data_IF_184237942456
#
_entry.id   IF_184237942456
#
_cell.length_a   1.000
_cell.length_b   1.000
_cell.length_c   1.000
_cell.angle_alpha   90.00
_cell.angle_beta   90.00
_cell.angle_gamma   90.00
#
_symmetry.space_group_name_H-M   'P 1'
#
loop_
_entity.id
_entity.type
_entity.pdbx_description
1 polymer ?
#
# COMPACT_ATOMS: atom_id res chain seq x y z
N UNK A 1 -24.51 -45.24 48.20
CA UNK A 1 -25.09 -44.34 47.30
C UNK A 1 -24.26 -43.48 46.14
N UNK A 2 -24.90 -43.11 45.22
CA UNK A 2 -24.49 -42.97 43.66
C UNK A 2 -23.05 -43.10 43.12
N UNK A 3 -23.36 -44.07 42.42
CA UNK A 3 -23.22 -43.63 40.64
C UNK A 3 -22.15 -43.09 40.44
N UNK A 4 -20.99 -43.73 39.50
CA UNK A 4 -21.23 -44.52 38.23
C UNK A 4 -20.43 -43.24 37.20
N UNK A 5 -19.36 -43.82 36.54
CA UNK A 5 -18.72 -43.31 35.10
C UNK A 5 -18.41 -41.63 34.76
N UNK A 6 -17.19 -41.43 34.05
CA UNK A 6 -16.13 -42.39 33.49
C UNK A 6 -15.80 -40.99 32.19
N UNK A 7 -14.67 -42.04 31.65
CA UNK A 7 -14.22 -41.38 30.91
C UNK A 7 -14.12 -40.30 29.84
N UNK A 8 -13.08 -39.37 29.52
CA UNK A 8 -12.51 -39.37 28.29
C UNK A 8 -11.11 -38.24 28.25
N UNK A 9 -10.35 -38.73 27.26
CA UNK A 9 -9.39 -37.85 27.41
C UNK A 9 -9.19 -36.68 26.29
N UNK A 10 -9.14 -35.71 26.45
CA UNK A 10 -8.66 -34.63 25.45
C UNK A 10 -7.21 -34.15 25.36
N UNK A 11 -7.01 -34.51 24.16
CA UNK A 11 -5.88 -33.41 23.57
C UNK A 11 -5.64 -31.62 23.29
N UNK A 12 -4.48 -31.20 24.17
CA UNK A 12 -4.20 -30.28 24.21
C UNK A 12 -4.08 -29.10 23.43
N UNK A 13 -4.95 -28.40 22.29
CA UNK A 13 -4.60 -27.75 21.40
C UNK A 13 -4.62 -26.21 22.01
N UNK A 14 -3.38 -25.62 22.02
CA UNK A 14 -2.73 -24.35 21.97
C UNK A 14 -3.40 -23.56 21.08
N UNK A 15 -4.78 -22.94 21.48
CA UNK A 15 -5.44 -21.42 20.93
C UNK A 15 -4.99 -20.29 21.52
N UNK A 16 -4.38 -19.27 21.18
CA UNK A 16 -4.87 -17.86 21.52
C UNK A 16 -5.57 -17.53 22.19
N UNK A 17 -5.98 -16.73 22.96
CA UNK A 17 -7.47 -16.07 23.55
C UNK A 17 -7.22 -14.86 22.27
N UNK A 18 -8.70 -14.97 21.70
CA UNK A 18 -9.24 -13.56 21.30
C UNK A 18 -10.17 -13.13 22.22
N UNK A 19 -9.31 -12.20 22.90
CA UNK A 19 -9.80 -10.99 23.59
C UNK A 19 -11.03 -10.66 23.62
N UNK A 20 -12.44 -10.66 24.58
CA UNK A 20 -14.02 -10.69 24.02
C UNK A 20 -14.05 -9.38 23.85
N UNK A 21 -15.02 -8.66 23.29
CA UNK A 21 -15.51 -7.44 23.25
C UNK A 21 -16.39 -6.62 24.42
N UNK A 22 -16.09 -5.85 24.95
CA UNK A 22 -16.98 -5.09 25.76
C UNK A 22 -17.86 -4.43 25.40
N UNK A 23 -19.15 -4.94 25.22
CA UNK A 23 -20.24 -4.37 24.85
C UNK A 23 -20.14 -3.04 25.69
N UNK A 24 -20.45 -1.51 25.43
CA UNK A 24 -20.80 -0.83 26.35
C UNK A 24 -21.39 -0.35 26.11
N UNK A 25 -23.43 0.07 26.96
CA UNK A 25 -24.75 0.33 26.51
C UNK A 25 -24.49 1.44 25.33
N UNK A 26 -25.73 1.40 24.57
CA UNK A 26 -26.31 2.21 23.93
C UNK A 26 -27.02 3.37 24.72
N UNK A 27 -26.40 4.61 24.41
CA UNK A 27 -27.34 6.17 24.68
C UNK A 27 -26.62 7.01 24.32
N UNK A 28 -27.60 7.74 23.60
CA UNK A 28 -27.15 9.31 22.59
C UNK A 28 -26.62 9.05 21.01
N UNK A 29 -27.60 8.90 19.97
CA UNK A 29 -27.44 8.84 18.34
C UNK A 29 -27.57 10.41 18.27
N UNK A 30 -26.20 10.70 17.53
CA UNK A 30 -26.60 11.99 16.34
C UNK A 30 -25.41 11.94 15.65
N UNK A 31 -24.66 11.55 14.73
CA UNK A 31 -23.95 11.57 13.38
C UNK A 31 -23.93 10.46 13.09
N UNK A 32 -24.55 10.30 11.71
CA UNK A 32 -24.20 9.09 10.80
C UNK A 32 -22.78 9.20 10.50
N UNK A 33 -21.81 8.67 11.02
CA UNK A 33 -19.90 8.37 10.60
C UNK A 33 -20.21 8.52 9.14
N UNK A 34 -19.43 9.61 8.85
CA UNK A 34 -19.25 9.63 7.54
C UNK A 34 -18.16 8.04 7.62
N UNK A 35 -18.47 6.87 6.29
CA UNK A 35 -17.49 5.74 5.94
C UNK A 35 -16.23 6.07 6.04
N UNK A 36 -15.33 6.83 6.61
CA UNK A 36 -14.33 6.49 6.94
C UNK A 36 -13.77 5.14 6.34
N UNK A 37 -13.14 5.12 4.86
CA UNK A 37 -12.31 3.44 4.92
C UNK A 37 -11.29 3.54 6.18
N UNK A 38 -11.31 2.12 6.74
CA UNK A 38 -10.63 2.50 7.65
C UNK A 38 -9.65 1.23 7.20
N UNK A 39 -8.40 1.27 7.87
CA UNK A 39 -7.44 0.53 7.76
C UNK A 39 -7.62 -1.46 7.01
N UNK A 40 -7.30 -1.55 5.93
CA UNK A 40 -8.00 -2.98 5.04
C UNK A 40 -6.95 -4.29 5.89
N UNK A 41 -7.89 -5.05 6.96
CA UNK A 41 -7.45 -5.59 7.66
C UNK A 41 -7.11 -7.32 6.87
N UNK A 42 -6.86 -7.02 5.50
CA UNK A 42 -6.74 -8.19 4.10
C UNK A 42 -8.10 -9.26 4.90
N UNK A 43 -8.94 -9.17 5.04
CA UNK A 43 -9.72 -10.38 6.10
C UNK A 43 -10.08 -11.27 4.34
N UNK A 44 -10.57 -10.50 3.00
CA UNK A 44 -10.89 -11.35 2.24
C UNK A 44 -9.55 -11.53 1.35
N UNK A 45 -8.12 -11.64 2.00
CA UNK A 45 -6.98 -12.83 1.56
C UNK A 45 -6.39 -13.54 1.76
N UNK A 46 -7.22 -13.83 3.64
CA UNK A 46 -7.08 -14.76 4.39
C UNK A 46 -8.40 -16.33 4.27
N UNK A 47 -9.47 -15.46 4.02
CA UNK A 47 -10.84 -16.33 3.21
C UNK A 47 -10.20 -16.69 2.25
N UNK A 48 -10.04 -15.73 1.49
CA UNK A 48 -9.26 -16.80 -0.22
C UNK A 48 -8.68 -17.71 -0.47
N UNK A 49 -7.50 -17.96 0.53
CA UNK A 49 -6.46 -18.70 1.04
C UNK A 49 -6.78 -19.82 1.52
N UNK A 50 -7.92 -19.75 2.78
CA UNK A 50 -8.12 -21.09 3.39
C UNK A 50 -9.22 -21.73 1.80
N UNK A 51 -10.18 -21.31 1.54
CA UNK A 51 -11.14 -21.95 0.06
C UNK A 51 -10.09 -22.45 -0.40
N UNK A 52 -8.35 -21.74 -1.24
CA UNK A 52 -8.00 -22.38 -1.86
C UNK A 52 -7.25 -23.12 -0.76
N UNK A 53 -7.76 -23.90 0.15
CA UNK A 53 -7.36 -25.74 0.63
C UNK A 53 -5.92 -24.88 1.30
N UNK A 54 -5.71 -23.84 1.58
CA UNK A 54 -4.58 -23.16 2.80
C UNK A 54 -3.14 -23.63 1.40
N UNK A 55 -3.59 -23.28 0.33
CA UNK A 55 -1.94 -23.33 -0.55
C UNK A 55 -2.14 -21.71 -0.85
N UNK A 56 -0.72 -21.11 -1.41
CA UNK A 56 -0.44 -19.98 -1.90
C UNK A 56 -1.03 -19.77 -3.00
N UNK A 57 -1.63 -18.44 -3.14
CA UNK A 57 -2.66 -17.92 -4.17
C UNK A 57 -1.53 -17.77 -5.32
N UNK A 58 -2.32 -18.25 -6.99
CA UNK A 58 -1.73 -17.45 -7.99
C UNK A 58 -1.42 -16.33 -8.13
N UNK A 59 -0.14 -15.54 -8.42
CA UNK A 59 0.23 -14.58 -9.03
C UNK A 59 1.03 -14.03 -10.05
N UNK A 60 0.84 -13.07 -10.79
CA UNK A 60 1.61 -12.86 -12.24
C UNK A 60 2.05 -11.48 -11.69
N UNK A 61 3.26 -11.35 -12.43
CA UNK A 61 4.30 -10.17 -12.61
C UNK A 61 4.32 -9.77 -14.47
N UNK A 62 3.84 -8.42 -14.51
CA UNK A 62 4.12 -8.16 -15.39
C UNK A 62 6.21 -7.45 -16.03
N UNK A 63 6.39 -8.32 -16.53
CA UNK A 63 8.26 -7.42 -16.48
C UNK A 63 8.47 -7.30 -17.70
N UNK A 64 7.51 -6.39 -18.02
CA UNK A 64 7.86 -5.01 -19.45
C UNK A 64 8.08 -3.71 -18.47
N UNK A 65 8.86 -3.28 -19.26
CA UNK A 65 9.73 -1.90 -18.71
C UNK A 65 10.79 -2.26 -17.30
N UNK A 66 11.38 -3.29 -17.19
CA UNK A 66 11.97 -4.05 -16.19
C UNK A 66 11.38 -3.28 -14.66
N UNK A 67 10.14 -3.57 -14.65
CA UNK A 67 9.43 -2.46 -13.36
C UNK A 67 8.95 -3.94 -12.26
N UNK A 68 8.91 -5.34 -12.96
CA UNK A 68 8.38 -6.64 -12.05
C UNK A 68 7.23 -6.28 -11.02
N UNK A 69 6.02 -5.84 -11.95
CA UNK A 69 4.42 -5.17 -10.92
C UNK A 69 4.04 -6.83 -10.79
N UNK A 70 3.32 -6.51 -9.53
CA UNK A 70 2.27 -7.95 -9.95
C UNK A 70 0.80 -7.74 -10.59
N UNK A 71 0.38 -8.15 -10.93
CA UNK A 71 -0.23 -8.49 -12.31
C UNK A 71 -1.82 -9.54 -11.62
N UNK A 72 -3.06 -9.62 -12.49
CA UNK A 72 -3.70 -10.25 -12.69
C UNK A 72 -4.59 -10.78 -11.74
N UNK A 73 -5.09 -11.35 -11.74
CA UNK A 73 -6.42 -11.89 -10.42
C UNK A 73 -6.03 -11.17 -8.85
N UNK A 74 -4.98 -11.91 -8.30
CA UNK A 74 -4.88 -11.18 -6.86
C UNK A 74 -4.17 -10.70 -6.78
N UNK A 75 -3.72 -9.55 -7.94
CA UNK A 75 -2.84 -8.17 -7.30
C UNK A 75 -2.79 -7.42 -5.95
N UNK A 76 -3.98 -6.90 -6.15
CA UNK A 76 -4.48 -6.20 -5.66
C UNK A 76 -4.52 -6.60 -3.87
N UNK A 77 -4.65 -8.18 -3.68
CA UNK A 77 -4.39 -8.76 -2.01
C UNK A 77 -3.09 -8.61 -1.70
N UNK A 78 -2.11 -8.87 -3.31
CA UNK A 78 -0.49 -9.07 -2.75
C UNK A 78 0.07 -7.50 -2.47
N UNK A 79 -0.72 -6.46 -3.11
CA UNK A 79 -0.03 -5.14 -2.87
C UNK A 79 -0.62 -4.33 -1.59
N UNK A 80 -1.97 -5.07 -1.29
CA UNK A 80 -2.62 -4.69 -0.14
C UNK A 80 -1.76 -5.28 1.37
N UNK A 81 -1.38 -6.77 1.22
CA UNK A 81 -0.41 -7.68 1.95
C UNK A 81 0.36 -6.59 2.09
N UNK A 82 2.00 -6.38 0.87
CA UNK A 82 2.86 -5.65 1.03
C UNK A 82 2.66 -4.07 1.94
N UNK A 83 1.37 -3.38 1.66
CA UNK A 83 0.82 -1.94 2.96
C UNK A 83 1.14 -2.59 3.94
N UNK A 84 -0.08 -3.80 4.33
CA UNK A 84 -0.18 -4.13 5.60
C UNK A 84 1.12 -4.72 6.36
N UNK A 85 1.72 -5.32 5.91
CA UNK A 85 3.15 -5.80 6.67
C UNK A 85 4.30 -4.17 6.58
N UNK A 86 4.28 -4.07 5.55
CA UNK A 86 5.13 -2.34 6.11
C UNK A 86 4.67 -1.74 7.05
N UNK A 87 3.47 -1.13 7.30
CA UNK A 87 2.48 -0.80 8.39
C UNK A 87 2.82 -1.19 9.81
N UNK A 88 2.83 -3.02 9.57
CA UNK A 88 3.03 -3.83 10.64
C UNK A 88 4.74 -3.34 11.61
N UNK A 89 5.58 -3.70 10.25
CA UNK A 89 7.32 -4.40 10.45
C UNK A 89 8.26 -2.97 10.51
N UNK A 90 7.90 -2.05 9.77
CA UNK A 90 8.77 -0.80 9.28
C UNK A 90 9.11 0.32 10.63
N UNK A 91 10.42 0.27 10.93
CA UNK A 91 10.62 1.56 11.33
C UNK A 91 10.66 2.95 10.43
N UNK A 92 9.72 3.63 10.86
CA UNK A 92 9.52 4.68 9.98
C UNK A 92 10.49 5.91 10.30
N UNK A 93 10.91 5.97 11.47
CA UNK A 93 12.36 7.05 11.65
C UNK A 93 13.41 6.63 10.58
N UNK A 94 13.87 5.83 9.60
CA UNK A 94 14.77 5.81 8.78
C UNK A 94 14.27 6.71 7.46
N UNK A 95 15.44 7.30 7.02
CA UNK A 95 15.21 8.59 5.86
C UNK A 95 14.25 7.54 5.05
N UNK A 96 14.63 6.37 4.41
CA UNK A 96 13.97 5.82 3.45
C UNK A 96 14.39 4.27 3.67
N UNK A 97 13.86 3.74 2.25
CA UNK A 97 13.28 2.26 2.48
C UNK A 97 14.88 1.68 2.76
N UNK A 98 16.04 1.89 1.52
CA UNK A 98 16.79 1.54 1.88
C UNK A 98 17.44 1.00 2.77
N UNK A 99 17.26 2.15 3.68
CA UNK A 99 17.96 2.06 5.43
C UNK A 99 17.31 1.00 5.98
N UNK A 100 16.07 0.94 5.69
CA UNK A 100 15.05 -0.23 6.64
C UNK A 100 15.82 -0.95 6.50
N UNK A 101 16.35 -2.17 8.09
CA UNK A 101 17.21 -2.96 8.36
C UNK A 101 16.51 -4.68 7.01
N UNK A 102 17.48 -5.17 6.94
CA UNK A 102 17.01 -6.45 6.02
C UNK A 102 16.28 -7.40 6.43
N UNK A 103 16.39 -7.80 7.87
CA UNK A 103 15.40 -8.73 8.54
C UNK A 103 14.09 -8.38 8.42
N UNK A 104 13.82 -7.14 8.56
CA UNK A 104 12.02 -6.69 7.94
C UNK A 104 11.80 -6.69 7.00
N UNK A 105 13.16 -6.50 5.71
CA UNK A 105 12.15 -6.83 4.51
C UNK A 105 12.42 -8.53 4.24
N UNK A 106 13.09 -9.23 4.69
CA UNK A 106 12.56 -10.62 4.83
C UNK A 106 11.68 -11.55 5.29
N UNK A 107 11.49 -10.52 6.66
CA UNK A 107 9.73 -11.09 6.87
C UNK A 107 9.38 -10.73 6.39
N UNK A 108 8.64 -9.27 5.71
CA UNK A 108 7.65 -9.49 4.59
C UNK A 108 7.34 -10.67 2.98
N UNK A 109 9.08 -10.20 2.93
CA UNK A 109 8.77 -11.17 2.13
C UNK A 109 8.38 -12.83 2.56
N UNK A 110 9.11 -13.36 3.36
CA UNK A 110 8.78 -14.40 4.27
C UNK A 110 6.85 -14.82 3.88
N UNK A 111 6.55 -13.57 4.40
CA UNK A 111 4.72 -13.70 4.89
C UNK A 111 4.07 -13.49 3.06
N UNK A 112 4.97 -12.90 2.10
CA UNK A 112 4.42 -12.87 0.81
C UNK A 112 4.36 -14.12 0.51
N UNK A 113 5.48 -15.42 0.47
CA UNK A 113 5.58 -16.12 0.49
C UNK A 113 4.52 -17.22 0.76
N UNK A 114 4.20 -16.87 1.90
CA UNK A 114 3.08 -17.82 2.52
C UNK A 114 1.71 -17.77 2.01
N UNK A 115 1.39 -16.97 1.70
CA UNK A 115 0.03 -16.61 0.59
C UNK A 115 0.16 -16.29 -0.43
N UNK A 116 0.92 -16.03 -1.61
CA UNK A 116 1.18 -16.14 -2.69
C UNK A 116 2.23 -17.39 -3.42
N UNK A 117 1.96 -17.38 -4.27
CA UNK A 117 2.93 -18.40 -5.45
C UNK A 117 3.73 -17.80 -5.46
N UNK A 118 4.95 -17.20 -5.24
CA UNK A 118 6.37 -16.67 -5.28
C UNK A 118 7.21 -17.68 -6.17
N UNK A 119 7.29 -18.95 -4.92
CA UNK A 119 8.25 -20.24 -5.87
C UNK A 119 8.47 -20.97 -7.00
N UNK A 120 7.19 -20.66 -8.18
CA UNK A 120 7.55 -20.72 -9.61
C UNK A 120 8.44 -19.86 -10.03
N UNK A 121 8.80 -18.98 -9.64
CA UNK A 121 9.73 -17.90 -9.99
C UNK A 121 11.03 -17.93 -9.55
N UNK A 122 11.75 -19.03 -8.37
CA UNK A 122 13.22 -18.73 -7.75
C UNK A 122 13.88 -19.10 -9.02
N UNK A 123 13.64 -20.17 -9.43
CA UNK A 123 14.49 -20.46 -10.91
C UNK A 123 14.33 -19.83 -12.10
N UNK A 124 13.71 -18.63 -11.90
CA UNK A 124 13.62 -18.21 -13.75
C UNK A 124 14.68 -17.02 -13.82
N UNK A 125 14.63 -16.07 -14.66
CA UNK A 125 15.43 -14.88 -14.91
C UNK A 125 14.92 -13.71 -14.34
N UNK A 126 13.80 -13.95 -13.87
CA UNK A 126 12.19 -13.07 -13.68
C UNK A 126 12.57 -12.57 -12.16
N UNK A 127 13.54 -13.69 -11.36
CA UNK A 127 13.26 -13.84 -9.84
C UNK A 127 13.85 -12.15 -9.18
N UNK A 128 15.06 -12.15 -9.51
CA UNK A 128 15.68 -10.59 -9.08
C UNK A 128 14.92 -9.30 -9.61
N UNK A 129 14.76 -8.99 -10.74
CA UNK A 129 13.21 -8.59 -10.93
C UNK A 129 12.71 -8.29 -10.09
N UNK A 130 11.51 -9.67 -9.96
CA UNK A 130 10.49 -9.65 -8.77
C UNK A 130 10.67 -8.79 -7.52
N UNK A 131 11.64 -9.66 -6.60
CA UNK A 131 12.51 -9.07 -5.52
C UNK A 131 12.85 -7.62 -5.40
N UNK A 132 12.98 -7.06 -6.97
CA UNK A 132 13.66 -5.48 -6.65
C UNK A 132 11.74 -4.99 -6.90
N UNK A 133 10.73 -5.33 -7.51
CA UNK A 133 9.59 -4.70 -7.81
C UNK A 133 8.74 -5.10 -6.42
N UNK A 134 8.92 -5.74 -5.74
CA UNK A 134 8.52 -6.14 -4.32
C UNK A 134 9.32 -5.13 -3.82
N UNK A 135 10.46 -5.05 -3.23
CA UNK A 135 10.99 -3.75 -2.69
C UNK A 135 10.77 -2.43 -2.96
N UNK A 136 10.21 -2.35 -4.49
CA UNK A 136 9.93 -0.98 -4.91
C UNK A 136 8.89 -0.81 -4.25
N UNK A 137 7.36 -1.57 -4.64
CA UNK A 137 6.43 -1.99 -3.76
C UNK A 137 6.72 -1.54 -2.28
N UNK A 138 7.44 -2.05 -1.81
CA UNK A 138 7.56 -1.82 0.11
C UNK A 138 7.73 -0.48 -0.04
N UNK A 139 9.16 0.16 -0.88
CA UNK A 139 9.20 1.76 -0.62
C UNK A 139 8.63 2.73 -1.00
N UNK A 140 7.19 2.57 -1.57
CA UNK A 140 6.48 3.44 -2.44
C UNK A 140 5.37 3.09 -1.16
N UNK A 141 5.34 2.18 -0.54
CA UNK A 141 3.89 2.13 0.68
C UNK A 141 4.72 2.76 2.03
N UNK A 142 5.72 2.45 2.17
CA UNK A 142 6.88 3.59 3.39
C UNK A 142 6.91 4.83 3.19
N UNK A 143 6.59 5.20 1.81
CA UNK A 143 6.96 6.87 1.82
C UNK A 143 5.32 7.40 1.99
N UNK A 144 4.07 6.82 1.69
CA UNK A 144 2.90 7.23 1.77
C UNK A 144 2.75 7.47 3.21
N UNK A 145 3.10 6.12 3.63
CA UNK A 145 2.62 6.17 5.53
C UNK A 145 3.56 7.27 5.85
N UNK A 146 4.86 7.78 5.42
CA UNK A 146 5.80 8.67 6.60
C UNK A 146 4.46 9.73 6.12
N UNK A 147 4.51 10.29 4.45
CA UNK A 147 3.48 11.46 4.31
C UNK A 147 1.98 11.69 5.05
N UNK A 148 1.61 10.26 5.47
CA UNK A 148 0.07 10.42 6.43
C UNK A 148 1.10 10.46 7.86
N UNK A 149 2.09 10.02 8.74
CA UNK A 149 2.25 10.82 9.51
C UNK A 149 3.20 12.17 9.83
N UNK A 150 3.74 12.40 8.82
CA UNK A 150 3.97 14.14 8.32
C UNK A 150 2.98 14.82 8.29
N UNK A 151 1.41 14.85 7.58
CA UNK A 151 0.54 15.48 8.01
C UNK A 151 -0.05 15.69 9.23
N UNK A 152 0.33 14.27 9.96
CA UNK A 152 -0.32 14.23 11.30
C UNK A 152 0.39 15.27 12.38
N UNK A 153 1.96 14.91 12.21
CA UNK A 153 2.67 15.80 12.67
C UNK A 153 2.13 17.65 12.67
N UNK A 154 1.90 17.66 11.80
CA UNK A 154 2.18 19.53 11.13
C UNK A 154 0.73 20.03 11.50
N UNK A 155 -0.43 18.75 11.76
CA UNK A 155 -1.70 19.06 12.06
C UNK A 155 -1.69 19.50 13.45
N UNK A 156 -1.02 18.67 14.94
CA UNK A 156 -0.88 18.69 16.34
C UNK A 156 -0.22 19.68 16.76
N UNK A 157 0.40 19.82 15.88
CA UNK A 157 1.53 21.02 16.94
C UNK A 157 2.75 21.83 15.89
N UNK A 158 3.39 20.70 14.88
CA UNK A 158 4.21 20.96 13.72
C UNK A 158 5.50 21.48 13.90
N UNK A 159 5.83 22.27 13.45
CA UNK A 159 7.36 23.08 14.03
C UNK A 159 6.88 23.88 15.23
N UNK A 160 5.84 24.38 14.71
CA UNK A 160 5.94 25.96 16.10
C UNK A 160 5.59 25.23 17.24
N UNK A 161 5.07 24.05 17.54
CA UNK A 161 4.81 23.25 18.59
C UNK A 161 5.61 21.77 18.65
N UNK A 162 6.38 21.75 18.81
CA UNK A 162 6.86 19.89 19.07
C UNK A 162 6.64 19.26 19.99
N UNK A 163 6.69 20.26 20.70
CA UNK A 163 6.36 19.21 22.36
C UNK A 163 5.42 18.66 21.99
N UNK A 164 3.97 19.89 22.01
CA UNK A 164 2.77 19.34 21.83
C UNK A 164 2.90 18.02 20.82
N UNK A 165 3.39 18.16 19.88
CA UNK A 165 3.30 17.13 18.35
C UNK A 165 3.48 15.97 19.30
N UNK A 166 4.72 15.75 20.48
CA UNK A 166 5.08 14.31 21.08
C UNK A 166 3.95 14.21 21.56
N UNK A 167 3.30 14.73 21.79
CA UNK A 167 2.52 14.05 23.41
C UNK A 167 1.47 13.59 22.27
N UNK A 168 1.26 13.68 21.03
CA UNK A 168 0.14 13.49 20.29
C UNK A 168 0.03 12.28 19.31
N UNK A 169 0.19 11.35 19.70
CA UNK A 169 0.61 10.14 18.23
C UNK A 169 -0.59 9.97 17.71
N UNK A 170 -0.60 9.81 16.63
CA UNK A 170 -1.44 9.23 16.06
C UNK A 170 -1.67 7.71 16.38
N UNK A 171 -3.54 7.58 15.78
CA UNK A 171 -3.99 6.18 16.10
C UNK A 171 -3.19 4.83 15.78
N UNK A 172 -2.73 4.20 16.43
CA UNK A 172 -1.77 2.85 16.07
C UNK A 172 -0.56 3.37 16.39
N UNK A 173 0.34 4.26 16.80
CA UNK A 173 1.52 4.66 16.33
C UNK A 173 1.91 4.54 18.11
N UNK A 174 3.05 3.81 18.74
CA UNK A 174 3.36 3.88 19.94
C UNK A 174 3.99 5.56 20.38
N UNK A 175 3.77 5.48 21.58
CA UNK A 175 4.43 7.15 21.86
C UNK A 175 5.97 7.59 21.66
N UNK A 176 6.41 6.68 22.46
CA UNK A 176 7.76 6.06 22.52
C UNK A 176 8.41 6.07 20.23
N UNK A 177 8.04 5.64 19.90
CA UNK A 177 8.11 5.63 18.10
C UNK A 177 8.07 6.44 17.69
N UNK A 178 6.86 6.68 18.11
CA UNK A 178 6.02 8.28 17.90
C UNK A 178 7.08 9.67 17.95
N UNK A 179 8.23 10.06 18.72
CA UNK A 179 8.65 10.42 19.35
C UNK A 179 10.01 10.01 18.60
N UNK A 180 10.47 9.09 18.63
CA UNK A 180 11.46 8.24 17.94
C UNK A 180 11.50 9.40 16.56
N UNK A 181 10.48 8.75 15.49
CA UNK A 181 10.33 9.46 14.68
C UNK A 181 10.34 11.09 14.47
N UNK A 182 9.86 11.75 15.24
CA UNK A 182 9.86 13.36 15.27
C UNK A 182 11.43 13.91 15.33
N UNK A 183 12.13 13.09 16.29
CA UNK A 183 13.69 13.87 17.02
C UNK A 183 14.51 13.15 15.91
N UNK A 184 14.47 11.75 15.60
CA UNK A 184 14.94 11.06 14.35
C UNK A 184 15.11 11.56 13.05
N UNK A 185 13.95 12.00 12.70
CA UNK A 185 13.45 12.31 11.09
C UNK A 185 13.00 14.06 10.68
N UNK A 186 11.93 14.10 11.70
CA UNK A 186 11.02 15.15 11.06
C UNK A 186 11.68 16.59 11.12
N UNK A 187 11.96 16.72 12.79
CA UNK A 187 13.07 17.66 13.20
C UNK A 187 14.28 17.75 12.92
N UNK A 188 14.87 17.21 11.80
CA UNK A 188 16.58 16.99 11.51
C UNK A 188 16.64 18.20 10.26
N UNK A 189 17.62 18.81 10.18
CA UNK A 189 17.26 19.92 9.23
C UNK A 189 17.32 19.12 7.67
N UNK A 190 18.29 17.72 7.40
CA UNK A 190 18.31 17.13 6.05
C UNK A 190 17.13 16.94 5.78
N UNK A 191 16.03 16.53 6.44
CA UNK A 191 14.68 16.10 6.38
C UNK A 191 13.64 17.89 5.68
N UNK A 192 14.21 18.50 6.70
CA UNK A 192 13.19 19.96 6.34
C UNK A 192 13.92 20.46 5.09
N UNK A 193 14.96 20.16 4.81
CA UNK A 193 15.09 20.77 3.44
C UNK A 193 14.91 19.80 2.12
N UNK A 194 14.98 18.68 2.40
CA UNK A 194 14.01 17.81 1.27
C UNK A 194 13.04 18.05 1.34
N UNK A 195 12.01 17.97 2.65
CA UNK A 195 10.47 18.39 2.54
C UNK A 195 10.50 19.64 1.43
N UNK A 196 10.89 20.64 2.10
CA UNK A 196 10.79 21.92 1.05
C UNK A 196 10.70 21.55 -0.57
N UNK A 197 12.10 21.36 -0.59
CA UNK A 197 12.31 21.35 -2.14
C UNK A 197 11.48 20.25 -2.76
N UNK A 198 11.33 19.33 -2.09
CA UNK A 198 9.90 18.21 -2.65
C UNK A 198 8.59 19.25 -3.08
N UNK A 199 8.00 19.55 -1.99
CA UNK A 199 6.94 20.32 -2.35
C UNK A 199 7.11 21.67 -3.42
N UNK A 200 8.19 22.36 -3.37
CA UNK A 200 8.29 23.42 -4.22
C UNK A 200 8.39 22.39 -5.86
N UNK A 201 9.13 21.37 -5.80
CA UNK A 201 8.91 20.41 -6.85
C UNK A 201 7.88 20.35 -7.44
N UNK A 202 6.66 19.79 -6.41
CA UNK A 202 5.35 18.97 -6.57
C UNK A 202 4.73 20.39 -7.35
N UNK A 203 4.65 21.57 -6.61
CA UNK A 203 4.03 22.46 -7.65
C UNK A 203 4.49 23.12 -8.88
N UNK A 204 4.98 22.31 -9.25
CA UNK A 204 5.48 21.99 -10.62
C UNK A 204 5.17 21.29 -11.82
N UNK A 205 4.28 20.60 -11.23
CA UNK A 205 3.76 19.32 -11.72
C UNK A 205 2.99 19.74 -12.82
N UNK A 206 2.84 19.46 -14.28
CA UNK A 206 2.32 20.40 -15.04
C UNK A 206 0.67 19.03 -15.71
N UNK A 207 1.05 17.73 -15.37
CA UNK A 207 0.29 16.87 -15.86
C UNK A 207 -0.33 16.13 -14.19
N UNK A 208 -1.73 16.10 -13.66
CA UNK A 208 -2.36 15.38 -12.89
C UNK A 208 -2.89 14.18 -13.57
N UNK A 209 -3.06 13.12 -12.51
CA UNK A 209 -3.84 12.15 -13.83
C UNK A 209 -5.30 12.11 -13.22
N UNK A 210 -6.13 11.10 -13.48
CA UNK A 210 -7.80 10.52 -13.07
C UNK A 210 -7.47 8.98 -12.82
N UNK A 211 -6.05 8.83 -13.45
CA UNK A 211 -6.27 7.25 -13.45
C UNK A 211 -6.34 6.17 -12.20
N UNK A 212 -6.67 7.21 -11.13
CA UNK A 212 -7.26 6.11 -9.49
C UNK A 212 -5.95 5.39 -8.84
N UNK A 213 -6.10 4.64 -8.21
CA UNK A 213 -5.80 3.54 -7.80
C UNK A 213 -4.83 2.17 -8.43
N UNK A 214 -5.33 2.05 -9.93
CA UNK A 214 -5.02 0.72 -10.57
C UNK A 214 -3.85 1.43 -10.73
N UNK A 215 -2.38 0.10 -10.90
CA UNK A 215 -1.64 0.74 -12.04
C UNK A 215 -1.49 0.31 -13.10
N UNK A 216 -0.60 1.36 -13.92
CA UNK A 216 -0.61 1.51 -15.73
C UNK A 216 -0.26 -0.09 -15.63
N UNK A 217 0.73 -0.86 -15.43
CA UNK A 217 0.76 -2.46 -15.65
C UNK A 217 -0.32 -2.95 -15.32
N UNK A 218 -1.14 -3.21 -14.33
CA UNK A 218 -2.12 -3.69 -14.32
C UNK A 218 -3.73 -3.38 -15.49
N UNK A 219 -3.62 -1.75 -15.75
CA UNK A 219 -4.62 -1.74 -16.84
C UNK A 219 -3.97 -2.16 -18.20
N UNK A 220 -2.86 -2.22 -18.39
CA UNK A 220 -2.38 -2.93 -19.72
C UNK A 220 -2.44 -4.15 -20.02
N UNK A 221 -2.29 -5.38 -18.86
CA UNK A 221 -2.74 -6.44 -18.46
C UNK A 221 -4.16 -6.49 -18.71
N UNK A 222 -4.79 -5.99 -18.50
CA UNK A 222 -6.79 -5.97 -18.74
C UNK A 222 -6.62 -5.62 -19.99
N UNK A 223 -6.03 -4.64 -20.75
CA UNK A 223 -6.41 -4.26 -22.00
C UNK A 223 -5.55 -5.52 -23.22
N UNK A 224 -4.96 -6.23 -22.77
CA UNK A 224 -3.89 -7.26 -23.21
C UNK A 224 -5.02 -8.35 -23.64
N UNK A 225 -5.98 -8.42 -22.24
CA UNK A 225 -6.33 -9.69 -22.29
C UNK A 225 -8.13 -9.52 -22.84
N UNK A 226 -8.37 -8.47 -22.71
CA UNK A 226 -9.77 -8.19 -23.73
C UNK A 226 -9.49 -7.91 -24.95
N UNK A 227 -8.35 -7.22 -25.60
CA UNK A 227 -8.48 -6.70 -27.17
C UNK A 227 -7.44 -6.95 -27.72
N UNK A 228 -5.94 -7.99 -27.15
CA UNK A 228 -4.77 -8.71 -27.51
C UNK A 228 -3.67 -7.66 -27.80
N UNK A 229 -3.90 -6.13 -27.73
CA UNK A 229 -2.65 -5.52 -27.43
C UNK A 229 -3.31 -4.15 -26.50
N UNK A 230 -2.09 -3.32 -25.92
CA UNK A 230 -2.07 -2.42 -25.06
C UNK A 230 -2.46 -1.07 -26.04
N UNK A 231 -3.61 -0.01 -25.27
CA UNK A 231 -3.96 1.18 -25.81
C UNK A 231 -3.14 2.30 -25.33
N UNK A 232 -1.86 2.92 -25.80
CA UNK A 232 -0.42 3.42 -24.89
C UNK A 232 -1.48 4.88 -25.43
N UNK A 233 -2.04 4.81 -26.46
CA UNK A 233 -1.94 6.39 -26.52
C UNK A 233 -3.69 6.73 -25.93
N UNK A 234 -4.88 6.42 -26.85
CA UNK A 234 -5.78 6.44 -26.04
C UNK A 234 -6.02 6.03 -24.06
N UNK A 235 -5.22 5.11 -24.23
CA UNK A 235 -4.74 4.98 -22.31
C UNK A 235 -4.45 5.96 -21.60
N UNK A 236 -3.97 6.84 -22.55
CA UNK A 236 -2.78 7.74 -22.15
C UNK A 236 -4.13 8.71 -21.93
N UNK A 237 -5.42 9.06 -23.14
CA UNK A 237 -6.10 10.26 -22.62
C UNK A 237 -7.07 10.26 -21.94
N UNK A 238 -7.75 8.43 -21.34
CA UNK A 238 -8.32 7.68 -20.71
C UNK A 238 -7.79 8.76 -19.22
N UNK A 239 -6.55 8.51 -18.92
CA UNK A 239 -6.15 9.21 -17.91
C UNK A 239 -5.99 10.06 -17.78
N UNK A 240 -6.15 11.06 -18.53
CA UNK A 240 -6.40 12.53 -18.48
C UNK A 240 -7.74 13.38 -18.68
N UNK A 241 -8.49 12.97 -19.26
CA UNK A 241 -9.89 13.48 -19.36
C UNK A 241 -11.06 12.58 -19.01
N UNK A 242 -11.94 13.10 -18.38
CA UNK A 242 -13.36 12.54 -17.65
C UNK A 242 -13.82 13.63 -17.75
N UNK A 243 -14.70 12.34 -18.99
CA UNK A 243 -16.29 13.03 -18.79
C UNK A 243 -16.81 14.57 -18.99
N UNK A 244 -17.79 14.44 -17.65
CA UNK A 244 -18.11 16.36 -17.04
C UNK A 244 -17.40 17.04 -16.25
N UNK A 245 -16.18 16.53 -16.29
CA UNK A 245 -15.01 17.19 -15.79
C UNK A 245 -14.00 18.00 -17.34
N UNK A 246 -13.75 17.11 -18.85
CA UNK A 246 -13.12 17.43 -19.58
C UNK A 246 -11.52 16.80 -19.02
N UNK A 247 -10.71 17.99 -19.82
CA UNK A 247 -8.86 17.55 -19.74
C UNK A 247 -8.40 18.15 -18.44
N UNK A 248 -8.19 17.30 -17.62
CA UNK A 248 -7.15 17.65 -16.37
C UNK A 248 -6.50 18.91 -15.89
N UNK A 249 -6.15 19.83 -17.45
CA UNK A 249 -5.86 21.00 -17.69
C UNK A 249 -5.46 21.08 -19.26
N UNK A 250 -6.02 22.61 -19.54
CA UNK A 250 -5.23 23.24 -21.03
C UNK A 250 -4.03 22.42 -22.01
N UNK A 251 -3.12 22.72 -20.91
CA UNK A 251 -2.27 21.91 -21.86
C UNK A 251 -2.00 20.80 -21.79
N UNK A 252 -2.85 19.68 -21.32
CA UNK A 252 -2.50 18.55 -21.35
C UNK A 252 -3.88 17.89 -22.72
N UNK A 253 -5.00 18.90 -22.80
CA UNK A 253 -5.53 18.79 -23.99
C UNK A 253 -4.55 19.71 -25.22
N UNK A 254 -4.12 20.44 -24.93
CA UNK A 254 -3.21 21.17 -26.59
C UNK A 254 -2.21 19.99 -26.72
N UNK A 255 -1.44 19.30 -25.64
CA UNK A 255 -0.70 18.56 -25.88
C UNK A 255 -1.14 17.15 -26.50
N UNK A 256 -2.54 16.80 -26.50
CA UNK A 256 -3.54 15.70 -27.27
C UNK A 256 -3.64 15.93 -28.42
N UNK A 257 -3.95 17.06 -28.58
CA UNK A 257 -4.33 17.72 -30.13
C UNK A 257 -3.22 17.30 -30.89
N UNK A 258 -1.87 18.11 -30.52
CA UNK A 258 -1.00 18.03 -31.01
C UNK A 258 -0.31 16.44 -31.61
N UNK A 259 -0.45 15.52 -30.65
CA UNK A 259 -0.24 14.22 -30.63
C UNK A 259 -0.89 13.81 -31.64
N UNK A 260 -2.03 13.99 -32.12
CA UNK A 260 -3.20 13.24 -33.03
C UNK A 260 -3.10 14.19 -34.25
N UNK A 261 -2.46 15.40 -33.95
CA UNK A 261 -2.44 16.15 -35.52
C UNK A 261 -0.99 16.30 -36.07
N UNK A 262 -0.31 15.30 -35.44
CA UNK A 262 1.16 14.75 -36.27
C UNK A 262 1.03 13.29 -36.35
N UNK A 263 0.20 12.62 -37.56
CA UNK A 263 0.21 11.59 -38.09
C UNK A 263 1.99 11.11 -37.87
N UNK A 264 2.27 9.15 -37.39
CA UNK A 264 3.51 9.73 -37.91
C UNK A 264 3.20 9.09 -39.78
N UNK A 265 4.41 9.79 -39.67
CA UNK A 265 4.83 9.47 -41.37
C UNK A 265 5.13 7.43 -41.35
N UNK A 266 3.87 6.93 -42.34
CA UNK A 266 4.12 6.07 -43.34
C UNK A 266 5.67 5.10 -43.56
#
# INVERSE_FOLDING_TARGET
>A
MADVAGYHGGDGGDEPPHGHSYRVPNSCESSKPSKRRSSGKNLNLYDKFQKNGSRPLPIEFDFSSNLYRAVGENYQLFIRLISNEVDRHAPFHYRSWQEVPGDVKMSILTTLHNYFDLAQYHNTEYWDGIKLGIQADCANRYKDRKTKLKKHFDKVGGYDNTERAKQNPPKGVGPEEWVQLIDGLFTTSTYKNRSMKNTANRSKQLYGSYHGTQSYAQRRYDEVKEGGTPQHVEGWRDMHYKGSSGWYNQLVEQHWDSSTFRGCPQ
#
